data_IF_037170726466
#
_entry.id   IF_037170726466
#
_cell.length_a   1.000
_cell.length_b   1.000
_cell.length_c   1.000
_cell.angle_alpha   90.00
_cell.angle_beta   90.00
_cell.angle_gamma   90.00
#
_symmetry.space_group_name_H-M   'P 1'
#
loop_
_entity.id
_entity.type
_entity.pdbx_description
1 polymer ?
#
# COMPACT_ATOMS: atom_id res chain seq x y z
N UNK A 1 52.65 -26.89 0.25
CA UNK A 1 51.18 -27.32 0.06
C UNK A 1 50.42 -26.96 0.90
N UNK A 2 49.70 -25.91 0.56
CA UNK A 2 48.61 -25.09 1.87
C UNK A 2 47.67 -25.65 1.34
N UNK A 3 46.59 -26.62 1.71
CA UNK A 3 45.48 -26.60 1.47
C UNK A 3 44.35 -25.79 1.47
N UNK A 4 43.97 -25.28 0.59
CA UNK A 4 42.69 -23.88 0.64
C UNK A 4 41.58 -24.51 0.68
N UNK A 5 40.97 -25.27 1.80
CA UNK A 5 39.43 -25.73 1.90
C UNK A 5 38.37 -24.72 1.20
N UNK A 6 37.70 -24.42 0.51
CA UNK A 6 37.07 -23.49 0.09
C UNK A 6 35.80 -23.96 0.88
N UNK A 7 34.89 -23.69 1.94
CA UNK A 7 33.92 -23.64 2.87
C UNK A 7 32.74 -22.77 2.52
N UNK A 8 32.15 -23.36 0.94
CA UNK A 8 31.01 -22.56 -0.08
C UNK A 8 29.76 -23.68 0.83
N UNK A 9 29.41 -23.05 1.59
CA UNK A 9 28.34 -24.03 2.88
C UNK A 9 27.00 -22.54 2.18
N UNK A 10 26.19 -23.22 1.25
CA UNK A 10 25.27 -22.89 1.05
C UNK A 10 24.34 -22.08 2.13
N UNK A 11 23.93 -20.75 2.27
CA UNK A 11 22.95 -20.19 3.10
C UNK A 11 21.87 -20.36 3.01
N UNK A 12 21.33 -21.71 4.33
CA UNK A 12 20.26 -22.41 4.30
C UNK A 12 19.20 -21.42 5.17
N UNK A 13 19.32 -20.42 5.26
CA UNK A 13 18.24 -19.22 6.15
C UNK A 13 16.86 -19.33 4.81
N UNK A 14 16.09 -20.21 5.06
CA UNK A 14 14.84 -20.37 4.80
C UNK A 14 14.16 -19.12 5.03
N UNK A 15 12.94 -18.50 4.64
CA UNK A 15 12.38 -17.41 5.29
C UNK A 15 12.04 -17.80 6.57
N UNK A 16 12.33 -16.63 8.09
CA UNK A 16 11.86 -17.20 8.76
C UNK A 16 10.37 -16.82 9.26
N UNK A 17 9.79 -17.57 9.75
CA UNK A 17 8.35 -17.06 9.46
C UNK A 17 7.99 -15.90 10.65
N UNK A 18 7.22 -15.00 10.06
CA UNK A 18 6.80 -14.31 10.37
C UNK A 18 5.80 -14.42 11.44
N UNK A 19 6.22 -13.63 12.43
CA UNK A 19 5.22 -13.67 13.46
C UNK A 19 3.89 -13.16 13.54
N UNK A 20 2.60 -14.32 13.62
CA UNK A 20 1.63 -14.10 13.70
C UNK A 20 0.64 -12.94 14.64
N UNK A 21 -0.11 -12.53 13.76
CA UNK A 21 -1.58 -11.60 14.72
C UNK A 21 -2.34 -12.98 15.06
N UNK A 22 -3.02 -12.47 15.88
CA UNK A 22 -4.20 -13.09 16.43
C UNK A 22 -5.34 -12.33 16.07
N UNK A 23 -6.56 -12.64 15.22
CA UNK A 23 -7.92 -12.70 15.14
C UNK A 23 -8.71 -12.79 15.89
N UNK A 24 -9.58 -12.65 16.51
CA UNK A 24 -10.72 -13.09 17.16
C UNK A 24 -11.70 -12.22 17.00
N UNK A 25 -12.67 -13.48 16.43
CA UNK A 25 -14.06 -12.24 15.49
C UNK A 25 -15.49 -13.74 16.61
N UNK A 26 -16.47 -13.12 16.68
CA UNK A 26 -17.30 -13.41 17.51
C UNK A 26 -18.58 -13.87 16.65
N UNK A 27 -18.87 -15.55 16.69
CA UNK A 27 -19.89 -15.55 15.74
C UNK A 27 -20.82 -16.48 16.12
N UNK A 28 -22.61 -16.39 16.06
CA UNK A 28 -22.88 -17.39 17.24
C UNK A 28 -23.05 -17.49 18.44
N UNK A 29 -22.14 -16.37 19.44
CA UNK A 29 -22.10 -16.75 20.72
C UNK A 29 -20.74 -17.35 20.73
N UNK A 30 -20.27 -17.63 19.98
CA UNK A 30 -18.69 -18.30 19.66
C UNK A 30 -17.69 -17.16 19.84
N UNK A 31 -16.49 -17.49 19.94
CA UNK A 31 -15.32 -16.84 19.75
C UNK A 31 -14.57 -17.55 18.70
N UNK A 32 -14.24 -16.87 17.92
CA UNK A 32 -13.19 -17.91 16.74
C UNK A 32 -11.87 -17.13 16.86
N UNK A 33 -11.00 -17.77 17.06
CA UNK A 33 -9.21 -17.30 16.98
C UNK A 33 -8.76 -17.86 15.58
N UNK A 34 -8.07 -17.03 14.95
CA UNK A 34 -7.29 -17.64 14.01
C UNK A 34 -5.64 -16.89 14.02
N UNK A 35 -4.88 -17.48 13.63
CA UNK A 35 -3.34 -17.32 13.72
C UNK A 35 -3.21 -16.59 11.98
N UNK A 36 -3.32 -15.54 11.99
CA UNK A 36 -2.62 -15.07 10.59
C UNK A 36 -1.43 -14.26 10.80
N UNK A 37 -0.63 -14.74 9.51
CA UNK A 37 0.96 -14.05 8.94
C UNK A 37 0.71 -12.86 8.87
N UNK A 38 1.67 -12.06 9.26
CA UNK A 38 1.70 -10.88 8.89
C UNK A 38 2.34 -10.47 7.27
N UNK A 39 1.73 -9.81 6.79
CA UNK A 39 2.75 -9.58 5.45
C UNK A 39 3.64 -9.14 5.50
N UNK A 40 4.19 -9.47 4.10
CA UNK A 40 5.53 -8.07 3.61
C UNK A 40 5.60 -7.95 2.74
N UNK A 41 5.58 -6.40 2.63
CA UNK A 41 5.62 -5.73 1.58
C UNK A 41 6.52 -5.93 0.80
N UNK A 42 6.63 -5.45 -0.58
CA UNK A 42 7.18 -5.59 -2.01
C UNK A 42 7.13 -3.85 -1.98
N UNK A 43 7.99 -3.55 -2.20
CA UNK A 43 8.42 -2.29 -3.02
C UNK A 43 9.28 -2.31 -3.86
N UNK A 44 8.43 -1.28 -5.01
CA UNK A 44 9.04 -0.92 -6.20
C UNK A 44 10.30 -0.51 -6.11
N UNK A 45 11.18 -1.14 -6.99
CA UNK A 45 12.78 -0.67 -6.79
C UNK A 45 13.09 0.46 -7.62
N UNK A 46 12.15 1.23 -8.08
CA UNK A 46 12.15 2.54 -8.69
C UNK A 46 11.91 3.68 -7.40
N UNK A 47 11.24 3.14 -6.42
CA UNK A 47 10.75 3.97 -5.13
C UNK A 47 12.06 4.79 -4.50
N UNK A 48 12.15 5.85 -4.72
CA UNK A 48 13.58 6.95 -4.46
C UNK A 48 13.22 6.89 -2.91
N UNK A 49 12.00 7.06 -2.27
CA UNK A 49 12.06 7.83 -0.76
C UNK A 49 10.88 6.52 -0.14
N UNK A 50 11.18 5.26 -0.23
CA UNK A 50 10.02 4.10 0.38
C UNK A 50 9.60 4.46 1.69
N UNK A 51 8.36 4.21 2.01
CA UNK A 51 8.28 4.25 3.63
C UNK A 51 8.87 2.93 4.34
N UNK A 52 8.85 3.40 5.61
CA UNK A 52 9.33 2.98 6.53
C UNK A 52 8.49 2.08 7.08
N UNK A 53 8.33 0.56 6.94
CA UNK A 53 7.50 -0.47 7.54
C UNK A 53 7.83 -0.80 8.61
N UNK A 54 8.73 -0.60 9.06
CA UNK A 54 10.14 -1.36 10.02
C UNK A 54 9.70 -0.59 11.38
N UNK A 55 8.48 0.43 11.17
CA UNK A 55 7.99 1.14 12.01
C UNK A 55 6.92 0.28 12.84
N UNK A 56 6.48 -0.73 11.86
CA UNK A 56 4.88 -1.02 12.34
C UNK A 56 4.84 -2.78 12.41
N UNK A 57 5.76 -3.42 12.85
CA UNK A 57 5.97 -4.62 13.52
C UNK A 57 5.05 -5.63 13.83
N UNK A 58 4.22 -4.63 14.11
CA UNK A 58 2.75 -5.62 14.96
C UNK A 58 1.94 -5.76 13.81
N UNK A 59 2.31 -5.08 12.70
CA UNK A 59 1.25 -5.56 10.96
C UNK A 59 1.98 -5.95 10.01
N UNK A 60 3.19 -5.71 10.17
CA UNK A 60 4.16 -5.67 9.08
C UNK A 60 4.96 -6.94 9.75
N UNK A 61 5.24 -7.79 8.71
CA UNK A 61 6.61 -8.87 8.54
C UNK A 61 7.46 -8.12 8.41
N UNK A 62 8.13 -7.85 7.35
CA UNK A 62 8.90 -7.38 6.45
C UNK A 62 8.64 -6.35 5.35
N UNK A 63 9.80 -5.90 4.56
CA UNK A 63 9.65 -5.17 3.47
C UNK A 63 11.61 -5.71 2.57
N UNK A 64 10.75 -6.21 1.32
CA UNK A 64 12.07 -6.27 0.00
C UNK A 64 11.56 -5.27 -0.93
N UNK A 65 12.83 -4.84 -2.00
CA UNK A 65 12.43 -4.82 -2.85
C UNK A 65 12.55 -5.42 -4.41
N UNK A 66 11.37 -4.95 -5.63
CA UNK A 66 11.10 -5.92 -6.38
C UNK A 66 10.66 -4.78 -7.78
N UNK A 67 11.20 -4.90 -8.90
CA UNK A 67 10.48 -4.30 -10.18
C UNK A 67 8.94 -4.43 -10.00
N UNK A 68 7.78 -3.79 -9.42
CA UNK A 68 6.77 -3.89 -10.34
C UNK A 68 6.35 -3.12 -11.49
N UNK A 69 5.06 -3.70 -11.65
CA UNK A 69 4.49 -3.23 -13.29
C UNK A 69 4.17 -2.28 -13.41
N UNK A 70 3.09 -1.49 -12.45
CA UNK A 70 2.61 -0.51 -11.57
C UNK A 70 2.47 -0.07 -10.55
N UNK A 71 2.32 1.06 -10.24
CA UNK A 71 2.60 1.76 -8.40
C UNK A 71 3.45 1.37 -7.82
N UNK A 72 3.54 1.64 -6.24
CA UNK A 72 4.90 1.57 -5.23
C UNK A 72 4.93 0.39 -4.43
N UNK A 73 3.83 -0.18 -3.98
CA UNK A 73 4.01 -1.10 -2.88
C UNK A 73 2.42 -2.35 -3.34
N UNK A 74 2.62 -3.47 -2.82
CA UNK A 74 2.18 -4.52 -2.83
C UNK A 74 2.82 -5.35 -1.61
N UNK A 75 1.96 -6.34 -1.80
CA UNK A 75 2.05 -7.36 -0.66
C UNK A 75 2.47 -8.65 -1.12
N UNK A 76 3.70 -9.63 -0.97
CA UNK A 76 4.03 -10.83 -1.06
C UNK A 76 2.98 -12.13 -1.21
N UNK A 77 2.51 -12.62 -2.60
CA UNK A 77 1.48 -13.58 -2.27
C UNK A 77 0.50 -12.48 -2.90
N UNK A 78 0.66 -11.49 -3.37
CA UNK A 78 -1.11 -10.36 -3.80
C UNK A 78 -0.27 -9.67 -4.64
N UNK A 79 0.35 -10.03 -5.62
CA UNK A 79 1.15 -9.08 -6.45
C UNK A 79 0.49 -8.28 -8.14
N UNK A 80 -0.25 -9.74 -8.27
CA UNK A 80 -1.52 -9.40 -9.25
C UNK A 80 -2.87 -8.89 -8.50
N UNK A 81 -2.85 -8.87 -7.57
CA UNK A 81 -3.91 -8.45 -6.56
C UNK A 81 -4.39 -6.71 -5.90
N UNK A 82 -3.45 -6.66 -5.63
CA UNK A 82 -3.32 -5.37 -4.76
C UNK A 82 -2.10 -4.84 -5.37
N UNK A 83 -2.43 -3.32 -5.19
CA UNK A 83 -1.69 -2.06 -5.58
C UNK A 83 -1.53 -0.63 -5.13
N UNK A 84 -0.90 0.19 -4.28
CA UNK A 84 -0.58 1.18 -3.68
C UNK A 84 0.20 2.23 -4.80
N UNK A 85 -0.45 3.12 -5.15
CA UNK A 85 0.58 4.61 -5.63
C UNK A 85 0.37 5.51 -4.22
N UNK A 86 1.70 5.80 -4.27
CA UNK A 86 1.80 6.95 -3.19
C UNK A 86 2.31 8.06 -3.79
N UNK A 87 1.59 9.65 -4.04
CA UNK A 87 2.06 10.80 -4.17
C UNK A 87 2.16 11.65 -3.08
N UNK A 88 3.20 12.35 -3.14
CA UNK A 88 3.46 13.73 -2.29
C UNK A 88 2.70 14.53 -2.91
N UNK A 89 2.22 15.51 -2.19
CA UNK A 89 1.64 16.88 -2.50
C UNK A 89 1.99 17.28 -3.76
N UNK A 90 3.39 17.55 -4.14
CA UNK A 90 4.05 18.33 -4.86
C UNK A 90 4.34 17.54 -6.29
N UNK A 91 4.33 15.97 -6.06
CA UNK A 91 4.60 15.00 -6.86
C UNK A 91 3.26 14.69 -7.74
N UNK A 92 1.93 15.03 -6.90
CA UNK A 92 0.51 14.89 -6.88
C UNK A 92 0.28 16.37 -8.55
N UNK A 93 0.14 17.13 -7.35
CA UNK A 93 0.68 18.85 -8.55
C UNK A 93 1.51 18.72 -9.95
N UNK A 94 2.50 18.39 -9.86
CA UNK A 94 3.16 18.21 -11.08
C UNK A 94 2.69 17.25 -11.95
N UNK A 95 2.45 15.82 -11.26
CA UNK A 95 1.90 15.14 -12.12
C UNK A 95 0.64 15.77 -13.16
N UNK A 96 -0.33 16.41 -12.61
CA UNK A 96 -1.69 16.34 -12.58
C UNK A 96 -1.36 17.48 -13.87
N UNK A 97 -0.27 18.63 -14.07
CA UNK A 97 -0.15 19.92 -14.40
C UNK A 97 0.57 19.02 -15.50
N UNK A 98 1.65 18.41 -15.60
CA UNK A 98 3.09 18.11 -16.90
C UNK A 98 2.95 16.85 -17.46
N UNK A 99 2.03 15.79 -16.79
CA UNK A 99 2.73 14.25 -16.86
C UNK A 99 0.97 13.78 -17.28
N UNK A 100 -0.08 14.60 -16.87
CA UNK A 100 -0.99 14.40 -17.04
C UNK A 100 -1.64 12.57 -17.74
N UNK A 101 -1.58 12.76 -19.07
CA UNK A 101 -1.64 11.23 -19.98
C UNK A 101 -0.82 10.20 -19.13
N UNK A 102 0.41 10.12 -18.57
CA UNK A 102 1.38 9.22 -18.22
C UNK A 102 0.67 8.21 -17.21
N UNK A 103 0.10 9.66 -16.03
CA UNK A 103 -0.47 9.42 -15.07
C UNK A 103 -1.81 8.55 -14.85
N UNK A 104 -2.94 9.34 -15.78
CA UNK A 104 -4.20 8.05 -16.65
C UNK A 104 -3.80 7.10 -17.06
N UNK A 105 -3.11 7.07 -17.82
CA UNK A 105 -2.57 5.89 -18.25
C UNK A 105 -1.85 4.70 -17.12
N UNK A 106 -1.40 5.09 -15.95
CA UNK A 106 -1.33 4.23 -14.91
C UNK A 106 -2.24 4.27 -14.50
N UNK A 107 -2.97 4.84 -14.07
CA UNK A 107 -4.45 4.30 -13.55
C UNK A 107 -5.05 3.51 -14.25
N UNK A 108 -5.32 3.96 -15.50
CA UNK A 108 -5.51 2.84 -16.66
C UNK A 108 -5.39 1.21 -15.84
N UNK A 109 -3.63 0.84 -16.11
CA UNK A 109 -3.42 0.10 -15.62
C UNK A 109 -3.62 -1.02 -14.40
N UNK A 110 -4.20 0.25 -13.15
CA UNK A 110 -3.96 -0.52 -11.96
C UNK A 110 -5.53 -0.51 -11.86
N UNK A 111 -6.39 -0.44 -12.98
CA UNK A 111 -7.94 -1.44 -12.71
C UNK A 111 -7.69 -3.07 -13.11
N UNK A 112 -6.88 -3.21 -13.25
CA UNK A 112 -6.72 -4.78 -13.56
C UNK A 112 -6.40 -5.18 -12.13
N UNK A 113 -6.07 -4.53 -10.76
CA UNK A 113 -5.93 -4.64 -9.54
C UNK A 113 -6.91 -4.82 -8.92
N UNK A 114 -7.63 -6.37 -8.24
CA UNK A 114 -9.06 -6.02 -7.47
C UNK A 114 -8.59 -4.54 -6.22
N UNK A 115 -8.00 -4.30 -5.37
CA UNK A 115 -7.21 -3.62 -4.62
C UNK A 115 -6.32 -2.96 -4.94
N UNK A 116 -7.01 -1.89 -5.05
CA UNK A 116 -5.80 -0.12 -5.89
C UNK A 116 -6.72 0.99 -4.91
N UNK A 117 -5.56 1.69 -4.79
CA UNK A 117 -5.75 2.95 -4.44
C UNK A 117 -4.27 3.80 -4.83
N UNK A 118 -4.77 4.84 -4.34
CA UNK A 118 -3.76 6.38 -4.42
C UNK A 118 -4.00 7.19 -3.06
N UNK A 119 -2.59 7.08 -2.43
CA UNK A 119 -2.48 7.40 -1.12
C UNK A 119 -1.73 8.91 -1.19
N UNK A 120 -2.44 9.74 -0.96
CA UNK A 120 -1.47 10.99 -1.20
C UNK A 120 -0.76 11.52 0.27
N UNK A 121 -0.04 11.95 0.53
CA UNK A 121 0.93 12.36 1.43
C UNK A 121 0.45 14.01 1.63
N UNK A 122 -0.84 14.13 1.93
CA UNK A 122 -1.47 15.29 2.28
C UNK A 122 -3.10 15.24 2.72
N UNK A 123 -3.83 16.28 3.66
CA UNK A 123 -5.18 16.11 4.00
C UNK A 123 -5.84 16.80 2.91
N UNK A 124 -6.94 16.56 2.57
CA UNK A 124 -8.01 17.06 1.73
C UNK A 124 -8.23 18.68 2.13
N UNK A 125 -7.77 19.42 3.18
CA UNK A 125 -7.31 20.79 3.70
C UNK A 125 -5.94 21.28 2.74
N UNK A 126 -5.04 20.70 2.61
CA UNK A 126 -3.87 20.65 1.66
C UNK A 126 -4.73 20.74 0.62
N UNK A 127 -4.69 19.92 -0.27
CA UNK A 127 -5.58 19.83 -1.62
C UNK A 127 -6.34 21.01 -2.20
N UNK A 128 -6.88 21.51 -1.24
CA UNK A 128 -7.95 22.42 -1.03
C UNK A 128 -7.66 24.42 -1.30
N UNK A 129 -6.39 24.64 -0.42
CA UNK A 129 -5.30 25.20 -0.23
C UNK A 129 -4.54 25.60 -1.27
N UNK A 130 -4.18 27.10 -1.48
CA UNK A 130 -3.95 27.32 -1.94
C UNK A 130 -2.33 27.67 -2.34
N UNK A 131 -1.67 26.62 -3.59
CA UNK A 131 -0.11 26.43 -3.42
C UNK A 131 0.28 27.56 -3.44
N UNK A 132 1.69 27.51 -3.24
CA UNK A 132 2.89 28.52 -2.63
C UNK A 132 3.68 28.00 -4.08
N UNK A 133 4.21 29.21 -4.69
CA UNK A 133 4.50 29.60 -5.47
C UNK A 133 5.86 28.96 -6.02
N UNK A 134 6.56 27.72 -5.34
CA UNK A 134 7.40 26.85 -5.71
C UNK A 134 6.70 25.47 -5.99
N UNK A 135 5.18 25.60 -5.73
CA UNK A 135 4.05 24.22 -6.08
C UNK A 135 3.87 24.10 -7.70
N UNK A 136 4.30 25.45 -8.07
CA UNK A 136 3.61 25.36 -9.28
C UNK A 136 2.26 26.27 -9.59
N UNK A 137 2.56 27.72 -9.41
CA UNK A 137 1.70 28.60 -9.48
C UNK A 137 0.39 28.45 -10.53
N UNK A 138 0.14 27.71 -11.33
CA UNK A 138 -1.40 27.62 -11.98
C UNK A 138 -1.81 26.80 -11.74
N UNK A 139 -1.70 25.58 -10.86
CA UNK A 139 -2.36 25.05 -10.53
C UNK A 139 -3.65 24.95 -9.65
N UNK A 140 -5.18 25.02 -10.35
CA UNK A 140 -6.29 25.34 -9.18
C UNK A 140 -6.54 24.51 -7.97
N UNK A 141 -6.56 24.82 -6.43
CA UNK A 141 -7.42 23.64 -5.77
C UNK A 141 -8.29 22.89 -6.26
N UNK A 142 -9.25 23.93 -6.75
CA UNK A 142 -10.56 22.79 -7.42
C UNK A 142 -10.27 22.12 -8.85
N UNK A 143 -8.94 22.57 -9.34
CA UNK A 143 -9.08 21.53 -10.89
C UNK A 143 -8.33 20.33 -10.30
N UNK A 144 -7.16 19.98 -9.00
CA UNK A 144 -6.64 19.05 -8.33
C UNK A 144 -7.45 18.43 -7.63
N UNK A 145 -8.50 18.74 -6.92
CA UNK A 145 -9.37 18.17 -6.20
C UNK A 145 -10.34 17.53 -7.36
N UNK A 146 -10.83 18.12 -7.88
CA UNK A 146 -11.96 17.60 -8.79
C UNK A 146 -11.52 16.53 -10.18
N UNK A 147 -10.44 16.52 -10.53
CA UNK A 147 -9.37 15.57 -11.07
C UNK A 147 -9.11 14.13 -10.05
N UNK A 148 -9.17 14.53 -8.96
CA UNK A 148 -9.04 13.14 -7.89
C UNK A 148 -10.11 12.84 -7.65
N UNK A 149 -11.58 13.43 -7.69
CA UNK A 149 -13.01 12.87 -7.50
C UNK A 149 -13.29 11.87 -9.04
N UNK A 150 -12.57 12.36 -10.15
CA UNK A 150 -12.81 12.23 -11.35
C UNK A 150 -11.93 11.12 -11.22
N UNK A 151 -10.88 10.60 -11.22
CA UNK A 151 -10.47 9.13 -10.73
C UNK A 151 -10.71 7.95 -9.77
N UNK A 152 -11.57 8.62 -9.17
CA UNK A 152 -12.75 7.71 -8.28
C UNK A 152 -13.83 6.61 -9.08
N UNK A 153 -14.21 8.46 -9.55
CA UNK A 153 -15.44 7.68 -10.44
C UNK A 153 -15.36 7.75 -11.60
N UNK A 154 -14.29 7.41 -12.67
CA UNK A 154 -14.34 6.84 -13.66
C UNK A 154 -13.30 5.17 -13.31
N UNK A 155 -12.27 5.48 -12.39
CA UNK A 155 -11.61 3.92 -12.16
C UNK A 155 -11.66 3.08 -11.23
N UNK A 156 -12.90 3.83 -10.25
CA UNK A 156 -12.75 3.44 -9.02
C UNK A 156 -11.52 2.97 -8.27
N UNK A 157 -10.32 4.14 -8.49
CA UNK A 157 -9.31 3.90 -7.43
C UNK A 157 -9.85 4.34 -6.48
N UNK A 158 -9.71 4.41 -5.42
CA UNK A 158 -10.18 5.25 -3.92
C UNK A 158 -8.76 6.34 -3.96
N UNK A 159 -8.68 7.21 -3.48
CA UNK A 159 -8.12 8.24 -3.29
C UNK A 159 -8.19 8.55 -1.55
N UNK A 160 -6.11 8.00 -1.11
CA UNK A 160 -6.30 7.80 0.67
C UNK A 160 -5.92 9.21 0.63
N UNK A 161 -6.33 10.35 1.84
CA UNK A 161 -5.78 11.50 2.21
C UNK A 161 -5.11 11.01 3.61
N UNK A 162 -3.81 11.51 3.66
CA UNK A 162 -3.12 11.02 5.21
C UNK A 162 -2.67 12.65 5.63
N UNK A 163 -1.55 12.77 5.49
CA UNK A 163 -1.35 13.68 6.11
C UNK A 163 0.67 14.51 5.33
N UNK A 164 0.89 15.84 5.58
CA UNK A 164 2.10 16.34 5.02
C UNK A 164 3.51 15.28 6.24
N UNK A 165 2.82 15.24 7.31
CA UNK A 165 3.63 14.43 8.29
C UNK A 165 4.04 12.89 7.71
N UNK A 166 4.65 12.54 7.34
CA UNK A 166 5.04 11.40 6.53
C UNK A 166 4.79 10.31 7.46
N UNK A 167 4.72 10.15 9.06
CA UNK A 167 4.86 9.04 9.90
C UNK A 167 3.73 8.02 9.80
N UNK A 168 2.66 9.66 9.74
CA UNK A 168 0.79 9.05 9.12
C UNK A 168 0.66 8.54 8.03
N UNK A 169 1.03 8.97 7.08
CA UNK A 169 1.32 8.51 5.69
C UNK A 169 1.71 6.87 5.60
N UNK A 170 2.58 6.61 6.59
CA UNK A 170 3.58 5.35 6.42
C UNK A 170 2.59 4.40 7.15
N UNK A 171 1.91 5.11 8.45
CA UNK A 171 1.28 3.91 9.13
C UNK A 171 -0.09 3.71 8.43
N UNK A 172 -0.45 4.86 7.76
CA UNK A 172 -1.84 4.28 7.07
C UNK A 172 -1.79 3.18 6.00
N UNK A 173 -0.57 3.65 5.00
CA UNK A 173 0.04 2.78 4.48
C UNK A 173 -0.18 1.06 5.07
N UNK A 174 0.87 1.01 5.64
CA UNK A 174 0.79 -0.24 6.55
C UNK A 174 -0.04 -0.83 7.29
N UNK A 175 -1.18 0.46 7.52
CA UNK A 175 -2.60 -0.67 8.10
C UNK A 175 -3.10 -0.93 7.14
N UNK A 176 -3.29 -0.12 6.09
CA UNK A 176 -4.30 -0.72 4.56
C UNK A 176 -3.52 -1.84 3.16
N UNK A 177 -1.91 -1.40 3.45
CA UNK A 177 -1.94 -3.09 3.24
C UNK A 177 -1.72 -4.52 4.08
N UNK A 178 -1.92 -4.67 5.65
CA UNK A 178 -1.97 -5.33 6.15
C UNK A 178 -3.34 -5.78 6.30
N UNK A 179 -4.22 -4.87 6.38
CA UNK A 179 -6.19 -5.28 6.24
C UNK A 179 -6.15 -5.75 5.27
N UNK A 180 -5.86 -5.41 4.08
CA UNK A 180 -6.48 -6.05 2.82
C UNK A 180 -5.36 -7.81 2.51
N UNK A 181 -4.01 -7.92 3.18
CA UNK A 181 -3.49 -8.87 3.10
C UNK A 181 -4.56 -9.80 3.93
N UNK A 182 -4.72 -9.20 5.36
CA UNK A 182 -5.46 -10.21 6.21
C UNK A 182 -7.54 -10.74 5.98
N UNK A 183 -7.97 -9.72 5.36
CA UNK A 183 -8.82 -10.33 4.75
C UNK A 183 -8.93 -11.33 3.34
N UNK A 184 -8.14 -11.24 2.74
CA UNK A 184 -7.29 -12.25 1.12
C UNK A 184 -6.78 -13.40 1.83
N UNK A 185 -6.28 -13.68 3.27
CA UNK A 185 -5.83 -15.08 3.36
C UNK A 185 -7.02 -15.27 4.41
N UNK A 186 -7.84 -14.80 4.90
CA UNK A 186 -8.91 -15.32 5.55
C UNK A 186 -10.11 -15.61 4.28
N UNK A 187 -10.18 -15.16 3.50
CA UNK A 187 -10.77 -15.30 2.20
C UNK A 187 -10.05 -16.71 1.62
N UNK A 188 -9.13 -16.71 1.58
CA UNK A 188 -8.14 -18.14 0.90
C UNK A 188 -8.33 -18.82 1.69
N UNK A 189 -8.58 -19.06 3.37
CA UNK A 189 -8.47 -20.27 4.39
C UNK A 189 -10.68 -20.32 4.01
N UNK A 190 -11.65 -19.89 3.32
CA UNK A 190 -12.71 -20.26 3.17
C UNK A 190 -13.80 -19.85 4.30
N UNK A 191 -12.78 -19.27 5.12
CA UNK A 191 -13.72 -18.25 6.22
C UNK A 191 -14.48 -16.63 5.63
N UNK A 192 -14.52 -16.55 4.25
CA UNK A 192 -15.48 -15.62 3.81
C UNK A 192 -15.14 -14.39 4.53
N UNK A 193 -16.18 -13.89 4.40
CA UNK A 193 -16.03 -12.26 5.22
C UNK A 193 -16.20 -12.87 6.43
N UNK A 194 -15.44 -12.45 7.19
CA UNK A 194 -15.50 -12.87 9.07
C UNK A 194 -16.25 -11.49 9.63
N UNK A 195 -16.94 -10.59 9.27
CA UNK A 195 -17.69 -9.87 10.08
C UNK A 195 -19.29 -10.17 8.41
N UNK A 196 -20.10 -10.81 9.65
CA UNK A 196 -21.27 -10.85 9.10
C UNK A 196 -22.49 -9.78 9.66
N UNK A 197 -23.80 -9.95 9.69
CA UNK A 197 -24.35 -9.22 10.43
C UNK A 197 -24.56 -9.87 11.22
N UNK A 198 -24.86 -8.87 12.37
CA UNK A 198 -25.02 -9.44 13.39
C UNK A 198 -23.42 -9.39 14.37
N UNK A 199 -22.42 -9.77 13.84
CA UNK A 199 -21.01 -9.47 14.45
C UNK A 199 -20.25 -8.25 15.31
N UNK A 200 -21.37 -7.16 14.50
CA UNK A 200 -21.42 -5.82 15.44
C UNK A 200 -21.72 -6.02 16.83
#
# INVERSE_FOLDING_TARGET
MLDDTDNNQPDTSGPVAAPSGRLTVKRGGHSITRQIPKPVVLIDSREQLPFDFSRFPNWIAGERRMALTVGDYTVEGMEDLLILERKSLTDLITTLMQNRVRFFAGCERMTQYRWRAILVEASYEDIKTVYDEDLCTRAHPNAVSGTLDALEARYGIPVIYTSRHRPLAEEKAASWLSKHFTYWHLEQAGLGRVLVEGDL
#
